data_IF_738295986933
#
_entry.id   IF_738295986933
#
_cell.length_a   1.000
_cell.length_b   1.000
_cell.length_c   1.000
_cell.angle_alpha   90.00
_cell.angle_beta   90.00
_cell.angle_gamma   90.00
#
_symmetry.space_group_name_H-M   'P 1'
#
loop_
_entity.id
_entity.type
_entity.pdbx_description
1 polymer ?
#
# COMPACT_ATOMS: atom_id res chain seq x y z
N UNK A 1 31.43 -63.40 -42.08
CA UNK A 1 31.89 -62.00 -41.64
C UNK A 1 30.62 -61.14 -41.60
N UNK A 2 29.73 -61.34 -40.68
CA UNK A 2 29.72 -60.57 -39.01
C UNK A 2 29.04 -59.33 -39.20
N UNK A 3 28.10 -59.38 -37.99
CA UNK A 3 26.89 -58.44 -37.47
C UNK A 3 25.84 -57.90 -38.74
N UNK A 4 24.77 -58.09 -38.83
CA UNK A 4 23.60 -57.74 -37.45
C UNK A 4 22.51 -56.65 -37.54
N UNK A 5 21.19 -56.57 -37.57
CA UNK A 5 20.62 -55.63 -37.78
C UNK A 5 20.37 -54.89 -36.15
N UNK A 6 19.92 -53.66 -36.23
CA UNK A 6 18.66 -53.27 -34.67
C UNK A 6 18.37 -51.58 -35.22
N UNK A 7 16.89 -51.31 -35.57
CA UNK A 7 16.18 -51.13 -35.22
C UNK A 7 16.27 -49.66 -34.24
N UNK A 8 15.02 -48.38 -34.93
CA UNK A 8 14.52 -47.38 -34.08
C UNK A 8 15.16 -46.11 -33.54
N UNK A 9 15.23 -44.80 -33.89
CA UNK A 9 14.32 -43.90 -32.55
C UNK A 9 14.53 -42.64 -33.61
N UNK A 10 13.15 -41.68 -33.42
CA UNK A 10 13.12 -40.17 -33.12
C UNK A 10 13.71 -39.65 -33.16
N UNK A 11 13.75 -38.33 -33.86
CA UNK A 11 14.16 -37.03 -34.14
C UNK A 11 12.79 -36.31 -33.53
N UNK A 12 12.62 -35.64 -32.28
CA UNK A 12 11.90 -35.22 -31.68
C UNK A 12 12.23 -33.52 -31.77
N UNK A 13 11.33 -32.55 -31.52
CA UNK A 13 11.63 -31.34 -30.98
C UNK A 13 12.43 -30.16 -31.87
N UNK A 14 11.47 -29.09 -32.30
CA UNK A 14 11.94 -27.89 -31.77
C UNK A 14 10.89 -27.30 -31.96
N UNK A 15 10.51 -26.62 -30.53
CA UNK A 15 10.10 -25.64 -30.05
C UNK A 15 11.12 -24.27 -30.52
N UNK A 16 10.18 -23.50 -30.98
CA UNK A 16 11.18 -21.54 -30.97
C UNK A 16 11.43 -21.51 -29.49
N UNK A 17 12.05 -21.55 -28.86
CA UNK A 17 12.51 -20.65 -27.71
C UNK A 17 12.58 -19.33 -27.34
N UNK A 18 11.70 -19.24 -26.71
CA UNK A 18 11.88 -18.28 -25.78
C UNK A 18 12.70 -16.67 -26.26
N UNK A 19 12.21 -15.55 -26.77
CA UNK A 19 12.66 -14.48 -26.44
C UNK A 19 12.25 -13.95 -25.20
N UNK A 20 13.31 -14.63 -24.16
CA UNK A 20 13.22 -14.55 -22.31
C UNK A 20 14.02 -12.89 -23.02
N UNK A 21 13.08 -11.98 -22.27
CA UNK A 21 14.04 -10.25 -22.44
C UNK A 21 14.04 -10.17 -20.81
N UNK A 22 15.25 -10.18 -20.77
CA UNK A 22 15.63 -9.91 -19.29
C UNK A 22 14.80 -8.86 -18.87
N UNK A 23 13.61 -8.77 -18.30
CA UNK A 23 13.76 -7.90 -17.59
C UNK A 23 13.86 -7.40 -16.57
N UNK A 24 14.65 -5.78 -16.90
CA UNK A 24 15.75 -5.59 -16.08
C UNK A 24 15.27 -5.69 -14.33
N UNK A 25 15.64 -5.60 -13.47
CA UNK A 25 14.93 -5.63 -11.98
C UNK A 25 14.90 -3.83 -12.16
N UNK A 26 13.25 -3.74 -12.07
CA UNK A 26 13.29 -2.51 -11.36
C UNK A 26 12.68 -2.78 -10.08
N UNK A 27 13.61 -2.05 -9.17
CA UNK A 27 13.99 -1.84 -7.64
C UNK A 27 12.65 -1.12 -7.76
N UNK A 28 11.84 -1.13 -8.19
CA UNK A 28 10.99 -0.11 -8.66
C UNK A 28 9.15 -0.23 -7.10
N UNK A 29 8.89 0.30 -6.37
CA UNK A 29 7.78 0.63 -5.52
C UNK A 29 6.89 0.04 -6.47
N UNK A 30 6.59 -1.61 -6.46
CA UNK A 30 5.22 -2.53 -7.07
C UNK A 30 4.02 -1.90 -6.39
N UNK A 31 3.43 -0.84 -7.04
CA UNK A 31 2.46 -0.73 -6.23
C UNK A 31 1.15 -1.72 -7.01
N UNK A 32 0.87 -2.80 -5.79
CA UNK A 32 -0.01 -3.65 -6.01
C UNK A 32 -1.74 -3.25 -6.40
N UNK A 33 -2.35 -4.00 -6.62
CA UNK A 33 -3.83 -3.48 -6.98
C UNK A 33 -4.53 -3.60 -5.93
N UNK A 34 -4.30 -3.94 -4.38
CA UNK A 34 -5.00 -4.46 -3.34
C UNK A 34 -4.41 -2.92 -2.67
N UNK A 35 -3.10 -1.86 -2.89
CA UNK A 35 -3.10 -0.87 -2.34
C UNK A 35 -3.55 0.09 -3.04
N UNK A 36 -4.14 0.11 -4.07
CA UNK A 36 -4.78 1.03 -4.95
C UNK A 36 -6.10 0.93 -4.59
N UNK A 37 -6.40 -0.06 -4.81
CA UNK A 37 -8.10 -0.55 -4.02
C UNK A 37 -8.07 0.00 -2.37
N UNK A 38 -7.20 -0.39 -1.71
CA UNK A 38 -7.10 -0.16 0.10
C UNK A 38 -7.06 1.60 -0.64
N UNK A 39 -6.41 2.11 -0.85
CA UNK A 39 -6.27 3.65 -1.34
C UNK A 39 -7.96 4.02 -1.79
N UNK A 40 -8.58 4.14 -2.52
CA UNK A 40 -9.51 4.06 -3.15
C UNK A 40 -10.61 4.04 -2.26
N UNK A 41 -10.73 3.10 -1.10
CA UNK A 41 -11.76 3.23 -0.21
C UNK A 41 -11.51 4.25 0.77
N UNK A 42 -9.76 3.95 1.30
CA UNK A 42 -9.87 5.26 2.52
C UNK A 42 -10.42 7.00 1.52
N UNK A 43 -9.76 7.17 0.55
CA UNK A 43 -10.21 8.32 -0.30
C UNK A 43 -11.60 8.28 -0.47
N UNK A 44 -12.56 7.44 -0.17
CA UNK A 44 -14.13 7.51 -0.34
C UNK A 44 -14.70 8.02 0.62
N UNK A 45 -13.58 7.26 1.74
CA UNK A 45 -14.62 7.62 3.25
C UNK A 45 -14.10 8.47 3.95
N UNK A 46 -12.90 9.67 2.91
CA UNK A 46 -12.50 10.62 3.28
C UNK A 46 -12.84 11.54 2.98
N UNK A 47 -13.40 11.71 1.64
CA UNK A 47 -14.16 12.73 0.82
C UNK A 47 -15.20 13.36 1.56
N UNK A 48 -16.12 12.56 2.71
CA UNK A 48 -17.24 13.05 3.35
C UNK A 48 -17.00 14.35 4.45
N UNK A 49 -15.31 14.63 4.47
CA UNK A 49 -14.94 15.27 5.62
C UNK A 49 -13.93 16.42 4.92
N UNK A 50 -13.13 15.56 4.11
CA UNK A 50 -12.13 16.59 3.37
C UNK A 50 -11.75 16.25 1.42
N UNK A 51 -11.68 17.29 1.08
CA UNK A 51 -11.16 17.31 -0.43
C UNK A 51 -10.33 16.22 -0.51
N UNK A 52 -10.65 15.25 -2.04
CA UNK A 52 -10.09 14.08 -2.37
C UNK A 52 -8.48 14.68 -2.87
N UNK A 53 -8.53 15.87 -3.47
CA UNK A 53 -7.22 16.42 -4.18
C UNK A 53 -5.90 16.40 -2.30
N UNK A 54 -6.87 17.04 -1.37
CA UNK A 54 -5.85 16.35 -0.11
C UNK A 54 -5.11 15.48 0.73
N UNK A 55 -6.32 14.11 0.12
CA UNK A 55 -5.26 12.87 0.25
C UNK A 55 -4.49 12.47 -0.91
N UNK A 56 -3.43 11.74 -0.16
CA UNK A 56 -2.23 12.08 -0.99
C UNK A 56 -1.55 10.32 -0.62
N UNK A 57 -1.49 9.50 -1.72
CA UNK A 57 -0.54 8.19 -1.42
C UNK A 57 0.41 8.12 -1.42
N UNK A 58 1.69 8.04 -0.95
CA UNK A 58 2.50 7.48 -0.92
C UNK A 58 3.05 6.32 -0.57
N UNK A 59 3.56 5.61 -1.88
CA UNK A 59 4.44 4.13 -1.75
C UNK A 59 5.66 3.88 -1.30
N UNK A 60 6.27 3.23 -0.51
CA UNK A 60 7.23 3.34 -0.05
C UNK A 60 7.34 1.55 -0.14
N UNK A 61 8.67 1.17 -0.38
CA UNK A 61 9.30 -0.28 -0.18
C UNK A 61 7.95 -1.86 0.75
N UNK A 62 7.91 -0.70 1.70
CA UNK A 62 7.77 -1.93 3.41
C UNK A 62 6.19 -1.58 3.02
N UNK A 63 5.47 -0.45 3.04
CA UNK A 63 4.17 0.35 3.32
C UNK A 63 4.01 1.04 2.30
N UNK A 64 2.40 1.43 2.10
CA UNK A 64 1.24 2.61 1.07
C UNK A 64 1.12 3.54 2.00
N UNK A 65 1.87 4.55 2.60
CA UNK A 65 1.26 5.35 3.19
C UNK A 65 0.18 6.75 2.49
N UNK A 66 -0.63 6.88 3.89
CA UNK A 66 -1.93 7.69 3.09
C UNK A 66 -1.66 9.02 3.81
N UNK A 67 -1.14 10.05 3.19
CA UNK A 67 -1.01 11.62 3.94
C UNK A 67 -1.94 12.39 3.55
N UNK A 68 -2.34 13.47 4.54
CA UNK A 68 -2.72 14.09 4.33
C UNK A 68 -2.18 15.89 3.80
N UNK A 69 -2.26 16.43 3.11
CA UNK A 69 -2.05 17.77 2.26
C UNK A 69 -0.51 17.63 1.94
N UNK A 70 -0.16 16.81 1.37
CA UNK A 70 1.25 16.17 0.94
C UNK A 70 2.26 16.45 1.71
N UNK A 71 1.91 16.28 3.22
CA UNK A 71 2.59 16.79 4.14
C UNK A 71 3.29 15.51 5.34
N UNK A 72 4.22 14.98 5.20
CA UNK A 72 4.93 13.67 6.34
C UNK A 72 4.22 14.13 7.75
N UNK A 73 3.96 15.86 7.98
CA UNK A 73 3.43 15.54 9.63
C UNK A 73 1.95 15.09 9.84
N UNK A 74 1.17 14.57 8.80
CA UNK A 74 0.03 14.39 8.52
C UNK A 74 -0.29 13.24 7.80
N UNK A 75 0.11 11.91 8.70
CA UNK A 75 0.06 10.92 8.07
C UNK A 75 -1.75 10.33 8.29
N UNK A 76 -2.55 9.95 7.51
CA UNK A 76 -3.62 9.61 8.22
C UNK A 76 -3.50 7.97 7.89
N UNK A 77 -2.90 6.71 7.59
CA UNK A 77 -3.06 5.90 7.92
C UNK A 77 -2.04 5.43 7.18
N UNK A 78 -0.73 3.79 7.64
CA UNK A 78 -0.36 3.10 6.65
C UNK A 78 -0.74 1.84 6.26
N UNK A 79 -0.84 1.57 4.97
CA UNK A 79 -1.05 0.25 4.72
C UNK A 79 0.12 -0.55 4.36
N UNK A 80 -0.26 -1.98 4.84
CA UNK A 80 0.58 -3.08 4.79
C UNK A 80 0.47 -4.04 4.09
N UNK A 81 0.49 -4.08 2.78
CA UNK A 81 -0.34 -5.12 2.17
C UNK A 81 0.96 -6.25 1.45
N UNK A 82 2.06 -6.05 1.57
CA UNK A 82 3.44 -6.66 1.49
C UNK A 82 3.71 -8.12 1.76
N UNK A 83 2.37 -8.18 2.85
CA UNK A 83 3.00 -9.64 3.59
C UNK A 83 1.09 -10.20 3.56
N UNK A 84 1.79 -12.24 3.94
CA UNK A 84 0.31 -12.84 3.38
C UNK A 84 -0.64 -11.88 4.52
N UNK A 85 0.00 -11.53 5.86
CA UNK A 85 -1.39 -11.30 6.75
C UNK A 85 -1.15 -9.19 6.46
N UNK A 86 -2.36 -9.07 5.89
CA UNK A 86 -2.91 -7.45 5.70
C UNK A 86 -2.61 -6.49 7.49
N UNK A 87 -2.36 -5.74 7.19
CA UNK A 87 -2.29 -4.71 8.30
C UNK A 87 -2.60 -3.38 7.66
N UNK A 88 -3.39 -1.91 8.85
CA UNK A 88 -3.19 -0.93 8.30
C UNK A 88 -2.79 -0.57 9.97
N UNK A 89 -2.15 0.68 9.86
CA UNK A 89 -1.73 1.02 11.11
C UNK A 89 -2.64 2.76 11.01
N UNK A 90 -3.04 2.94 11.99
CA UNK A 90 -3.54 4.40 12.54
C UNK A 90 -2.78 5.37 13.23
N UNK A 91 -2.86 6.77 12.84
CA UNK A 91 -1.97 7.43 13.97
C UNK A 91 -3.03 8.57 14.60
N UNK A 92 -3.77 7.60 15.97
CA UNK A 92 -4.91 8.65 16.75
C UNK A 92 -4.21 8.33 17.66
N UNK A 93 -2.85 8.71 17.88
CA UNK A 93 -2.17 9.62 19.23
C UNK A 93 -1.82 10.32 19.37
N UNK A 94 -1.57 10.78 20.27
CA UNK A 94 -1.12 12.83 20.57
C UNK A 94 -0.40 13.46 19.87
N UNK A 95 -0.70 14.40 19.00
CA UNK A 95 0.84 14.82 18.49
C UNK A 95 1.96 15.05 18.95
N UNK A 96 1.85 15.35 20.27
CA UNK A 96 2.79 15.18 21.59
C UNK A 96 3.68 13.88 21.46
N UNK A 97 3.08 12.83 20.91
CA UNK A 97 3.89 11.39 21.51
C UNK A 97 4.08 11.38 19.99
N UNK A 98 4.08 11.99 18.91
CA UNK A 98 4.76 11.81 17.71
C UNK A 98 5.84 12.60 17.56
N UNK A 99 6.69 12.34 19.16
CA UNK A 99 8.49 12.59 19.43
C UNK A 99 9.09 11.27 18.57
N UNK A 100 10.23 10.40 18.26
CA UNK A 100 10.55 9.67 17.87
C UNK A 100 9.35 8.00 18.09
N UNK A 101 9.07 7.95 17.18
CA UNK A 101 8.90 6.71 16.05
C UNK A 101 7.61 5.57 17.06
N UNK A 102 6.77 5.58 17.60
CA UNK A 102 6.21 4.37 18.09
C UNK A 102 4.81 4.57 18.89
N UNK A 103 4.01 5.20 18.47
CA UNK A 103 1.86 4.63 18.60
C UNK A 103 1.74 5.30 17.12
N UNK A 104 1.65 3.65 16.51
CA UNK A 104 1.25 3.66 15.46
C UNK A 104 0.38 2.53 16.22
N UNK A 105 -1.15 2.77 16.16
CA UNK A 105 -2.04 1.34 16.06
C UNK A 105 -2.13 0.10 15.23
N UNK A 106 -1.64 -0.85 15.05
CA UNK A 106 -1.32 -1.61 14.04
C UNK A 106 -2.06 -2.80 14.31
N UNK A 107 -3.27 -2.59 13.12
CA UNK A 107 -4.92 -3.53 13.52
C UNK A 107 -4.70 -4.50 11.98
N UNK A 108 -4.38 -5.91 12.28
CA UNK A 108 -4.14 -6.52 11.35
C UNK A 108 -6.30 -6.73 10.25
N UNK A 109 -5.60 -7.13 9.43
CA UNK A 109 -7.44 -6.89 8.40
C UNK A 109 -6.90 -8.42 7.71
N UNK A 110 -8.21 -8.74 7.36
CA UNK A 110 -8.19 -9.86 6.49
C UNK A 110 -8.61 -9.72 5.01
N UNK A 111 -9.34 -8.34 5.09
CA UNK A 111 -9.41 -8.08 3.49
C UNK A 111 -10.15 -6.26 3.58
N UNK A 112 -9.78 -5.82 2.33
CA UNK A 112 -9.81 -4.63 2.05
C UNK A 112 -11.18 -3.65 2.33
N UNK A 113 -12.21 -4.70 2.77
CA UNK A 113 -13.70 -4.57 3.28
C UNK A 113 -13.57 -3.75 4.58
N UNK A 114 -12.69 -4.60 5.36
CA UNK A 114 -12.63 -4.39 7.24
C UNK A 114 -11.97 -2.97 7.12
N UNK A 115 -11.60 -2.19 6.48
CA UNK A 115 -11.24 -0.64 5.78
C UNK A 115 -12.37 -0.08 6.44
N UNK A 116 -13.63 -0.45 5.89
CA UNK A 116 -15.29 0.63 6.01
C UNK A 116 -14.99 0.33 7.99
N UNK A 117 -14.88 -0.66 8.83
CA UNK A 117 -14.86 -0.55 9.77
C UNK A 117 -14.09 0.01 10.69
N UNK A 118 -13.09 0.71 10.09
CA UNK A 118 -12.36 1.75 11.07
C UNK A 118 -12.23 3.04 9.68
N UNK A 119 -13.53 3.49 9.32
CA UNK A 119 -14.04 4.73 8.66
C UNK A 119 -14.11 5.38 9.63
N UNK A 120 -14.75 5.33 10.86
CA UNK A 120 -15.01 6.28 12.18
C UNK A 120 -13.58 7.07 12.86
N UNK A 121 -12.49 6.20 12.32
CA UNK A 121 -10.86 6.22 12.94
C UNK A 121 -10.03 6.83 12.12
N UNK A 122 -9.90 6.87 10.72
CA UNK A 122 -10.45 7.61 9.93
C UNK A 122 -10.29 9.34 9.86
N UNK A 123 -11.68 9.04 9.95
CA UNK A 123 -11.93 10.42 10.21
C UNK A 123 -11.72 11.31 11.35
N UNK A 124 -11.84 10.81 12.15
CA UNK A 124 -11.23 11.28 13.97
C UNK A 124 -9.95 12.29 13.48
N UNK A 125 -9.17 11.17 12.90
CA UNK A 125 -7.42 11.53 12.97
C UNK A 125 -7.48 13.04 11.67
N UNK A 126 -8.39 12.79 10.65
CA UNK A 126 -8.43 13.64 9.65
C UNK A 126 -8.91 15.21 10.87
N UNK A 127 -10.04 14.97 11.42
CA UNK A 127 -10.79 16.28 12.09
C UNK A 127 -9.94 16.74 12.99
N UNK A 128 -9.05 16.10 13.45
CA UNK A 128 -7.71 16.42 14.15
C UNK A 128 -7.14 17.08 14.16
N UNK A 129 -6.56 17.07 12.70
CA UNK A 129 -5.54 18.04 11.95
C UNK A 129 -6.14 18.96 11.60
N UNK A 130 -7.63 18.96 11.40
CA UNK A 130 -8.06 20.37 10.45
C UNK A 130 -8.25 21.63 11.69
N UNK A 131 -8.76 20.65 13.02
CA UNK A 131 -8.75 21.25 14.60
C UNK A 131 -7.31 21.91 14.37
N UNK A 132 -6.57 20.78 14.63
CA UNK A 132 -5.21 22.07 14.65
C UNK A 132 -4.36 22.97 13.96
N UNK A 133 -5.02 22.44 12.57
CA UNK A 133 -5.17 23.62 11.28
C UNK A 133 -5.57 25.12 11.79
N UNK A 134 -6.73 24.71 12.03
CA UNK A 134 -7.69 26.14 12.83
C UNK A 134 -6.66 27.10 13.86
N UNK A 135 -6.66 26.28 14.76
CA UNK A 135 -6.27 26.75 15.85
C UNK A 135 -4.90 27.30 15.87
N UNK A 136 -3.54 27.09 14.31
CA UNK A 136 -2.54 27.67 14.40
C UNK A 136 -2.83 28.87 13.32
N UNK A 137 -3.99 28.99 12.81
CA UNK A 137 -4.59 30.18 12.34
C UNK A 137 -5.39 31.38 12.78
N UNK A 138 -5.56 31.29 14.21
CA UNK A 138 -6.61 32.12 15.46
C UNK A 138 -5.56 32.84 16.38
N UNK A 139 -4.16 32.67 16.06
CA UNK A 139 -3.13 33.36 16.98
C UNK A 139 -2.78 34.77 16.30
N UNK A 140 -2.98 34.51 15.07
CA UNK A 140 -2.29 35.42 13.72
C UNK A 140 -3.55 36.73 13.63
#
# INVERSE_FOLDING_TARGET
MATAPAETTTPGEATPTAMDVPAAPTNGVHTTEEEIEGYHVIRAILREIVDVKRVSMRDVLSYCGIILDDTNRKPICRLYFNSAQKYISFFDGERESMKDGQKEDKIAIESIDDLYKFSDRLKMTVIRYEDAAKASKKTK
#
